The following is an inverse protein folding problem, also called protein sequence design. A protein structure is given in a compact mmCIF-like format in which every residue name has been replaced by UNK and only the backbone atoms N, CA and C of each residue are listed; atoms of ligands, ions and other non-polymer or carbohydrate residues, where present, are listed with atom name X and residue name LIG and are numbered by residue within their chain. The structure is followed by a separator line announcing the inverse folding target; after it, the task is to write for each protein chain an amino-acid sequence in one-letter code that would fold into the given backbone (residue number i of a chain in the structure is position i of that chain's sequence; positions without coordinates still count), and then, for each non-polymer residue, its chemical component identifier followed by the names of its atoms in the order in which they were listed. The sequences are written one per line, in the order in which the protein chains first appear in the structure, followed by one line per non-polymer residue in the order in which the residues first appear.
data_IF_373327380944
#
_entry.id   IF_373327380944
#
_cell.length_a   1.000
_cell.length_b   1.000
_cell.length_c   1.000
_cell.angle_alpha   90.00
_cell.angle_beta   90.00
_cell.angle_gamma   90.00
#
_symmetry.space_group_name_H-M   'P 1'
#
loop_
_entity.id
_entity.type
_entity.pdbx_description
1 polymer ?
#
# COMPACT_ATOMS: atom_id res chain seq x y z
N UNK A 1 40.76 68.04 37.62
CA UNK A 1 41.05 66.62 37.23
C UNK A 1 39.96 66.00 37.61
N UNK A 2 38.87 65.95 38.24
CA UNK A 2 38.09 65.39 38.80
C UNK A 2 36.85 65.28 37.33
N UNK A 3 37.06 66.19 36.32
CA UNK A 3 35.60 66.15 35.44
C UNK A 3 35.99 65.25 34.30
N UNK A 4 37.50 65.35 33.80
CA UNK A 4 37.72 64.34 32.56
C UNK A 4 37.16 63.00 32.76
N UNK A 5 38.00 62.31 34.22
CA UNK A 5 37.19 60.93 34.63
C UNK A 5 36.22 60.56 34.44
N UNK A 6 35.04 60.90 34.72
CA UNK A 6 33.76 61.03 34.74
C UNK A 6 33.00 61.16 33.05
N UNK A 7 33.63 61.92 32.39
CA UNK A 7 33.41 61.90 31.09
C UNK A 7 33.87 60.69 30.42
N UNK A 8 34.71 60.23 30.41
CA UNK A 8 35.41 58.93 30.00
C UNK A 8 34.28 57.52 30.60
N UNK A 9 34.08 57.97 31.65
CA UNK A 9 33.22 57.22 32.10
C UNK A 9 31.77 56.52 31.44
N UNK A 10 31.19 57.88 31.31
CA UNK A 10 30.04 58.34 30.74
C UNK A 10 29.93 57.72 29.14
N UNK A 11 31.19 57.95 28.52
CA UNK A 11 31.45 57.56 26.74
C UNK A 11 31.58 56.18 27.24
N UNK A 12 32.44 55.38 27.77
CA UNK A 12 32.60 53.79 27.92
C UNK A 12 31.24 53.08 28.15
N UNK A 13 30.37 54.09 29.00
CA UNK A 13 29.13 53.09 29.26
C UNK A 13 27.94 53.21 27.63
N UNK A 14 27.88 54.49 26.98
CA UNK A 14 27.51 54.69 25.40
C UNK A 14 27.73 53.88 24.75
N UNK A 15 28.93 53.32 24.64
CA UNK A 15 29.78 52.43 23.58
C UNK A 15 29.34 50.92 24.00
N UNK A 16 29.36 50.48 25.34
CA UNK A 16 29.06 49.34 25.88
C UNK A 16 27.31 49.39 25.68
N UNK A 17 26.57 49.94 25.71
CA UNK A 17 25.34 50.04 25.29
C UNK A 17 24.92 49.59 24.20
N UNK A 18 25.22 50.36 23.04
CA UNK A 18 25.90 50.04 21.68
C UNK A 18 26.16 48.81 21.43
N UNK A 19 26.94 48.33 21.53
CA UNK A 19 27.56 47.36 21.62
C UNK A 19 26.93 46.12 21.88
N UNK A 20 25.84 45.82 22.13
CA UNK A 20 24.72 45.18 23.42
C UNK A 20 23.42 45.43 22.58
N UNK A 21 23.12 46.45 22.65
CA UNK A 21 22.13 46.57 21.31
C UNK A 21 22.47 45.94 20.02
N UNK A 22 23.82 46.13 19.69
CA UNK A 22 24.13 45.80 18.16
C UNK A 22 23.92 43.66 18.28
N UNK A 23 24.52 43.65 19.39
CA UNK A 23 24.72 42.02 19.44
C UNK A 23 23.33 41.44 19.63
N UNK A 24 22.59 42.16 20.07
CA UNK A 24 20.84 41.46 20.37
C UNK A 24 20.19 41.53 18.99
N UNK A 25 20.54 42.59 18.12
CA UNK A 25 20.06 42.54 17.19
C UNK A 25 20.48 41.74 16.24
N UNK A 26 21.74 41.05 16.09
CA UNK A 26 22.26 40.64 15.36
C UNK A 26 21.92 38.41 15.86
N UNK A 27 21.43 38.68 17.04
CA UNK A 27 20.91 37.60 17.53
C UNK A 27 19.40 37.42 17.08
N UNK A 28 18.79 38.36 16.82
CA UNK A 28 17.35 38.27 16.41
C UNK A 28 17.24 38.15 14.82
N UNK A 29 17.65 38.53 14.25
CA UNK A 29 18.30 38.63 13.03
C UNK A 29 18.66 36.95 12.42
N UNK A 30 19.65 36.59 13.18
CA UNK A 30 20.07 34.98 13.06
C UNK A 30 19.29 34.06 13.70
N UNK A 31 18.33 34.50 14.57
CA UNK A 31 16.78 33.65 15.03
C UNK A 31 15.64 33.24 13.82
N UNK A 32 15.63 34.67 12.87
CA UNK A 32 14.79 34.76 12.04
C UNK A 32 14.83 33.94 10.81
N UNK A 33 15.91 33.68 10.64
CA UNK A 33 17.38 33.44 9.27
C UNK A 33 17.17 31.76 9.90
N UNK A 34 17.70 31.46 10.78
CA UNK A 34 17.79 30.08 10.64
C UNK A 34 16.33 29.30 11.65
N UNK A 35 15.61 29.79 11.99
CA UNK A 35 13.61 29.67 12.03
C UNK A 35 13.17 29.31 10.59
N UNK A 36 13.07 30.79 9.83
CA UNK A 36 12.64 30.27 8.57
C UNK A 36 13.57 29.39 7.70
N UNK A 37 14.80 29.13 7.38
CA UNK A 37 15.48 28.47 6.87
C UNK A 37 14.83 26.52 6.94
N UNK A 38 14.77 26.59 8.52
CA UNK A 38 13.90 25.00 8.93
C UNK A 38 12.88 25.06 8.61
N UNK A 39 11.92 25.77 8.69
CA UNK A 39 10.69 25.73 8.16
C UNK A 39 10.46 25.72 7.11
N UNK A 40 11.08 26.41 5.63
CA UNK A 40 11.14 25.36 4.28
C UNK A 40 12.07 24.76 4.15
N UNK A 41 12.74 24.32 4.54
CA UNK A 41 13.47 22.88 4.19
C UNK A 41 12.35 21.78 4.35
N UNK A 42 11.83 21.76 5.68
CA UNK A 42 10.45 20.65 6.06
C UNK A 42 9.34 20.80 4.77
N UNK A 43 8.96 21.74 4.61
CA UNK A 43 7.91 22.02 3.81
C UNK A 43 8.15 21.82 2.15
N UNK A 44 9.38 21.71 2.08
CA UNK A 44 10.03 21.23 0.61
C UNK A 44 9.93 19.72 0.46
N UNK A 45 10.52 18.79 1.68
CA UNK A 45 10.73 17.50 1.71
C UNK A 45 8.77 16.91 1.96
N UNK A 46 7.70 17.64 2.33
CA UNK A 46 6.71 16.99 2.65
C UNK A 46 5.62 17.44 1.49
N UNK A 47 6.26 18.70 0.47
CA UNK A 47 5.44 18.71 -0.79
C UNK A 47 6.02 17.97 -1.81
N UNK A 48 7.49 17.46 -1.44
CA UNK A 48 8.08 16.88 -2.57
C UNK A 48 7.47 15.16 -2.54
N UNK A 49 7.31 14.54 -1.32
CA UNK A 49 6.77 13.49 -0.80
C UNK A 49 5.23 13.29 -1.59
N UNK A 50 4.56 14.25 -1.41
CA UNK A 50 3.02 14.67 -1.72
C UNK A 50 2.78 14.15 -2.52
N UNK A 51 4.12 15.11 -3.88
CA UNK A 51 4.20 14.94 -5.42
C UNK A 51 4.57 13.71 -5.90
N UNK A 52 5.21 12.85 -5.17
CA UNK A 52 5.58 11.39 -5.37
C UNK A 52 4.70 10.60 -5.20
N UNK A 53 3.54 10.58 -3.99
CA UNK A 53 2.64 9.75 -3.73
C UNK A 53 1.70 10.27 -4.84
N UNK A 54 1.48 10.96 -4.84
CA UNK A 54 0.12 11.29 -6.36
C UNK A 54 0.72 11.02 -7.42
N UNK A 55 2.35 10.69 -7.56
CA UNK A 55 2.43 9.98 -9.08
C UNK A 55 2.65 8.52 -9.28
N UNK A 56 2.34 8.22 -8.39
CA UNK A 56 2.62 6.44 -7.82
C UNK A 56 1.20 5.83 -8.60
N UNK A 57 1.70 4.99 -9.48
CA UNK A 57 0.10 4.93 -10.09
C UNK A 57 0.10 2.96 -9.59
N UNK A 58 1.03 3.00 -9.45
CA UNK A 58 0.40 1.31 -8.50
C UNK A 58 1.51 1.11 -7.51
N UNK A 59 0.71 0.53 -6.22
CA UNK A 59 0.94 0.33 -5.21
C UNK A 59 0.74 -1.05 -4.69
N UNK A 60 1.51 -2.09 -4.17
CA UNK A 60 1.23 -3.23 -3.89
C UNK A 60 1.61 -3.22 -1.92
N UNK A 61 0.28 -3.54 -1.67
CA UNK A 61 0.07 -3.42 -0.16
C UNK A 61 -0.16 -4.77 0.87
N UNK A 62 -0.71 -5.92 -0.15
CA UNK A 62 -0.89 -6.76 0.43
C UNK A 62 -0.09 -7.95 -0.45
N UNK A 63 0.68 -9.25 -0.27
CA UNK A 63 1.03 -10.35 -1.15
C UNK A 63 0.67 -11.47 -0.43
N UNK A 64 -0.40 -12.07 -1.11
CA UNK A 64 -1.01 -13.48 0.00
C UNK A 64 -0.57 -14.80 -1.08
N UNK A 65 -0.38 -15.46 -0.41
CA UNK A 65 -0.10 -16.85 -0.89
C UNK A 65 -1.26 -17.52 -0.43
N UNK A 66 -2.24 -18.16 -1.77
CA UNK A 66 -3.46 -18.69 -1.84
C UNK A 66 -3.64 -20.43 -1.87
N UNK A 67 -3.74 -21.32 -1.13
CA UNK A 67 -4.10 -22.81 -1.47
C UNK A 67 -5.55 -22.69 -1.34
N UNK A 68 -5.82 -23.46 -3.16
CA UNK A 68 -6.90 -23.79 -3.14
C UNK A 68 -6.99 -25.36 -3.91
N UNK A 69 -8.31 -26.10 -2.66
CA UNK A 69 -8.51 -27.48 -3.26
C UNK A 69 -9.71 -27.40 -4.61
N UNK A 70 -9.70 -27.89 -5.39
CA UNK A 70 -10.49 -28.33 -6.58
C UNK A 70 -10.89 -29.53 -6.89
N UNK A 71 -11.91 -29.92 -6.62
CA UNK A 71 -12.45 -31.02 -7.52
C UNK A 71 -13.54 -30.90 -8.23
N UNK A 72 -13.15 -31.46 -9.61
CA UNK A 72 -14.32 -32.01 -10.47
C UNK A 72 -14.45 -33.18 -11.28
N UNK A 73 -15.64 -33.16 -11.18
CA UNK A 73 -16.27 -34.48 -12.10
C UNK A 73 -16.73 -34.42 -13.40
N UNK A 74 -16.52 -35.49 -14.10
CA UNK A 74 -17.32 -35.38 -15.39
C UNK A 74 -17.89 -36.64 -15.49
N UNK A 75 -18.88 -36.97 -15.96
CA UNK A 75 -20.04 -38.12 -16.54
C UNK A 75 -20.10 -38.18 -17.96
N UNK A 76 -20.70 -40.07 -18.24
CA UNK A 76 -21.33 -39.95 -19.82
C UNK A 76 -22.61 -39.44 -19.48
N UNK A 77 -23.30 -38.66 -20.53
CA UNK A 77 -24.43 -38.22 -20.10
C UNK A 77 -25.36 -38.89 -21.50
N UNK A 78 -26.64 -39.22 -21.85
CA UNK A 78 -27.33 -39.75 -22.48
C UNK A 78 -27.65 -38.91 -23.80
N UNK A 79 -27.59 -39.19 -24.55
CA UNK A 79 -27.28 -37.71 -25.77
C UNK A 79 -28.66 -37.36 -25.84
N UNK A 80 -28.90 -35.89 -26.13
CA UNK A 80 -29.89 -34.86 -25.97
C UNK A 80 -30.41 -34.86 -24.75
N UNK A 81 -30.35 -35.18 -23.41
CA UNK A 81 -30.45 -35.21 -21.96
C UNK A 81 -29.22 -34.92 -21.23
N UNK A 82 -29.64 -34.26 -19.88
CA UNK A 82 -28.59 -34.32 -19.20
C UNK A 82 -28.90 -35.17 -18.00
N UNK A 83 -29.25 -36.10 -18.01
CA UNK A 83 -29.05 -37.68 -17.14
C UNK A 83 -27.88 -38.00 -17.67
N UNK A 84 -26.93 -38.42 -16.60
CA UNK A 84 -25.50 -39.01 -16.34
C UNK A 84 -26.17 -40.42 -16.42
N UNK A 85 -25.20 -41.27 -16.98
CA UNK A 85 -24.56 -42.60 -17.25
C UNK A 85 -23.99 -43.40 -15.71
N UNK A 86 -24.68 -43.95 -14.76
CA UNK A 86 -23.94 -44.87 -13.76
C UNK A 86 -22.89 -45.43 -13.97
N UNK A 87 -21.83 -45.31 -12.86
CA UNK A 87 -20.56 -45.84 -13.24
C UNK A 87 -19.77 -44.97 -14.59
N UNK A 88 -20.11 -44.03 -14.98
CA UNK A 88 -19.39 -42.97 -15.99
C UNK A 88 -18.60 -42.42 -15.21
N UNK A 89 -18.64 -41.82 -13.97
CA UNK A 89 -17.69 -40.60 -13.41
C UNK A 89 -15.96 -40.72 -13.36
N UNK A 90 -15.79 -39.72 -14.39
CA UNK A 90 -14.04 -39.61 -13.72
C UNK A 90 -14.04 -38.09 -13.15
N UNK A 91 -13.23 -38.89 -11.85
CA UNK A 91 -13.05 -37.36 -10.61
C UNK A 91 -11.71 -37.03 -11.24
N UNK A 92 -11.32 -35.80 -10.38
CA UNK A 92 -9.68 -35.29 -10.11
C UNK A 92 -9.95 -34.40 -8.78
N UNK A 93 -9.13 -34.10 -8.21
CA UNK A 93 -8.67 -33.44 -7.25
C UNK A 93 -7.17 -32.85 -7.35
N UNK A 94 -7.36 -31.42 -7.68
CA UNK A 94 -6.39 -30.67 -7.90
C UNK A 94 -5.64 -29.80 -6.42
N UNK A 95 -5.05 -29.65 -6.08
CA UNK A 95 -4.35 -28.48 -5.43
C UNK A 95 -4.01 -27.61 -6.07
N UNK A 96 -4.46 -26.35 -5.88
CA UNK A 96 -3.55 -25.14 -6.69
C UNK A 96 -2.98 -24.06 -5.50
N UNK A 97 -1.64 -23.84 -5.29
CA UNK A 97 -0.93 -22.77 -5.09
C UNK A 97 -0.68 -21.65 -5.83
N UNK A 98 -1.09 -20.55 -5.31
CA UNK A 98 -1.07 -19.25 -6.51
C UNK A 98 -0.54 -18.15 -5.34
N UNK A 99 0.01 -17.01 -5.96
CA UNK A 99 0.52 -15.88 -5.33
C UNK A 99 -0.68 -14.30 -5.86
N UNK A 100 -1.36 -13.87 -4.82
CA UNK A 100 -1.79 -12.61 -5.24
C UNK A 100 -1.63 -11.30 -4.89
N UNK A 101 -1.26 -10.53 -5.75
CA UNK A 101 -0.38 -9.10 -5.24
C UNK A 101 -1.54 -8.18 -5.17
N UNK A 102 -2.29 -7.71 -4.29
CA UNK A 102 -3.58 -7.10 -3.72
C UNK A 102 -2.80 -5.68 -3.16
N UNK A 103 -3.77 -4.28 -4.18
CA UNK A 103 -3.01 -2.74 -4.01
C UNK A 103 -4.25 -2.16 -4.44
N UNK A 104 -3.34 -1.28 -4.87
CA UNK A 104 -3.69 -0.08 -6.24
C UNK A 104 -3.26 0.44 -7.22
N UNK A 105 -4.29 0.49 -8.45
CA UNK A 105 -4.07 0.91 -9.94
C UNK A 105 -3.34 2.71 -9.95
N UNK A 106 -3.91 2.86 -9.33
CA UNK A 106 -4.41 4.69 -9.01
C UNK A 106 -3.49 5.11 -8.06
N UNK A 107 -3.12 6.69 -8.23
CA UNK A 107 -3.03 7.29 -7.63
C UNK A 107 -3.77 7.48 -6.02
N UNK A 108 -3.23 7.53 -4.83
CA UNK A 108 -4.38 7.89 -3.72
C UNK A 108 -4.02 9.65 -3.96
N UNK A 109 -5.48 10.04 -3.42
CA UNK A 109 -5.17 11.38 -3.44
C UNK A 109 -4.92 11.95 -1.59
N UNK A 110 -4.32 13.43 -1.64
CA UNK A 110 -3.43 13.49 -0.50
C UNK A 110 -3.87 14.98 -0.48
N UNK A 111 -4.67 15.38 0.03
CA UNK A 111 -5.29 16.48 0.73
C UNK A 111 -4.90 17.43 2.21
N UNK A 112 -4.25 18.39 2.15
CA UNK A 112 -3.93 19.09 3.39
C UNK A 112 -4.63 19.78 3.86
N UNK A 113 -4.83 19.61 5.14
CA UNK A 113 -5.90 20.05 5.86
C UNK A 113 -5.57 21.01 6.92
N UNK A 114 -4.24 20.98 7.31
CA UNK A 114 -3.40 22.04 8.16
C UNK A 114 -1.71 21.68 7.94
N UNK A 115 -1.15 22.52 8.83
CA UNK A 115 0.47 22.59 8.76
C UNK A 115 0.78 20.57 9.06
N UNK A 116 0.09 20.18 9.79
CA UNK A 116 0.34 18.67 10.18
C UNK A 116 -0.49 17.80 10.03
N UNK A 117 -1.69 18.16 9.41
CA UNK A 117 -2.51 17.32 8.99
C UNK A 117 -2.79 16.67 7.87
N UNK A 118 -3.18 15.54 7.64
CA UNK A 118 -3.19 15.29 6.02
C UNK A 118 -4.50 14.19 5.52
N UNK A 119 -5.41 14.18 4.65
CA UNK A 119 -6.57 13.28 4.39
C UNK A 119 -5.80 12.59 3.08
N UNK A 120 -5.27 11.48 3.68
CA UNK A 120 -5.39 10.24 2.30
C UNK A 120 -6.68 9.90 1.86
N UNK A 121 -7.10 9.36 0.63
CA UNK A 121 -8.07 9.45 -0.06
C UNK A 121 -7.65 7.77 -0.59
N UNK A 122 -7.85 6.48 -0.59
CA UNK A 122 -7.67 5.46 -1.23
C UNK A 122 -8.28 5.05 -1.75
N UNK A 123 -7.71 4.84 -3.63
CA UNK A 123 -9.14 4.56 -4.25
C UNK A 123 -9.31 3.04 -4.43
N UNK A 124 -10.29 2.72 -5.09
CA UNK A 124 -10.85 1.30 -5.15
C UNK A 124 -9.22 0.45 -5.37
N UNK A 125 -9.36 -0.91 -4.62
CA UNK A 125 -8.37 -1.83 -4.49
C UNK A 125 -8.53 -2.80 -5.63
N UNK A 126 -7.34 -3.15 -6.68
CA UNK A 126 -7.12 -4.19 -7.49
C UNK A 126 -5.97 -5.41 -7.23
N UNK A 127 -6.24 -6.41 -7.95
CA UNK A 127 -5.39 -7.21 -8.43
C UNK A 127 -4.39 -6.52 -8.85
N UNK A 128 -3.20 -6.30 -8.84
CA UNK A 128 -2.00 -5.93 -9.68
C UNK A 128 -1.34 -6.96 -9.93
N UNK A 129 -1.82 -8.37 -9.02
CA UNK A 129 -1.18 -9.54 -10.45
C UNK A 129 -1.08 -10.74 -9.73
N UNK A 130 -1.71 -11.48 -9.93
CA UNK A 130 -1.12 -13.28 -9.78
C UNK A 130 -1.06 -14.13 -10.39
N UNK A 131 -0.11 -15.10 -9.86
CA UNK A 131 0.77 -15.60 -10.56
C UNK A 131 0.95 -17.30 -9.64
N UNK A 132 0.64 -18.14 -10.39
CA UNK A 132 0.99 -19.58 -9.90
C UNK A 132 2.31 -19.48 -8.82
N UNK A 133 2.04 -20.51 -8.42
CA UNK A 133 3.60 -20.37 -7.39
C UNK A 133 4.54 -20.92 -7.97
N UNK A 134 6.31 -20.46 -8.34
CA UNK A 134 6.69 -21.24 -8.58
C UNK A 134 7.38 -22.35 -8.56
N UNK A 135 7.65 -22.56 -7.29
CA UNK A 135 8.03 -24.20 -6.62
C UNK A 135 7.05 -25.88 -6.78
N UNK A 136 5.77 -25.05 -6.52
CA UNK A 136 4.97 -26.21 -6.08
C UNK A 136 3.36 -25.43 -7.11
N UNK A 137 3.18 -25.00 -8.09
CA UNK A 137 2.50 -24.63 -8.87
C UNK A 137 0.68 -24.87 -8.95
N UNK A 138 0.74 -26.32 -9.40
CA UNK A 138 -0.93 -27.67 -8.89
C UNK A 138 0.11 -28.59 -8.72
N UNK A 139 -0.42 -29.67 -7.42
CA UNK A 139 -0.41 -30.82 -7.61
C UNK A 139 -1.53 -31.52 -7.72
N UNK A 140 -1.89 -32.98 -8.69
CA UNK A 140 -3.06 -33.49 -8.68
C UNK A 140 -2.71 -34.24 -7.56
N UNK A 141 -3.62 -34.05 -6.58
CA UNK A 141 -3.98 -34.87 -5.50
C UNK A 141 -4.90 -36.71 -6.17
N UNK A 142 -5.72 -36.58 -6.54
CA UNK A 142 -6.14 -37.71 -7.23
C UNK A 142 -6.71 -37.39 -8.26
N UNK A 143 -6.97 -38.55 -9.13
CA UNK A 143 -7.50 -38.50 -10.51
C UNK A 143 -7.65 -40.35 -10.49
N UNK A 144 -9.39 -40.30 -10.27
CA UNK A 144 -10.27 -41.77 -10.02
C UNK A 144 -11.20 -41.68 -11.52
N UNK A 145 -11.40 -42.61 -11.80
CA UNK A 145 -12.78 -43.37 -13.15
C UNK A 145 -13.16 -44.37 -12.59
N UNK A 146 -14.81 -44.62 -12.46
CA UNK A 146 -15.22 -45.26 -12.07
C UNK A 146 -15.39 -46.64 -13.85
N UNK A 147 -15.69 -47.62 -13.09
CA UNK A 147 -15.63 -48.91 -14.45
C UNK A 147 -15.98 -48.70 -15.40
N UNK A 148 -16.90 -47.95 -15.57
CA UNK A 148 -17.41 -47.35 -17.54
C UNK A 148 -17.18 -46.15 -17.61
N UNK A 149 -15.98 -45.52 -16.76
CA UNK A 149 -15.71 -43.81 -17.34
C UNK A 149 -14.67 -43.91 -18.46
N UNK A 150 -14.21 -45.35 -19.20
CA UNK A 150 -13.43 -44.94 -20.53
C UNK A 150 -14.14 -43.67 -21.60
N UNK A 151 -15.74 -43.93 -21.32
CA UNK A 151 -16.29 -43.44 -22.35
C UNK A 151 -16.35 -41.78 -22.22
N UNK A 152 -15.77 -41.48 -21.02
CA UNK A 152 -16.29 -40.25 -20.20
C UNK A 152 -14.45 -39.36 -20.21
N UNK A 153 -15.10 -38.32 -21.18
CA UNK A 153 -14.13 -37.02 -21.28
C UNK A 153 -12.70 -36.76 -20.30
N UNK A 154 -11.89 -36.96 -20.13
CA UNK A 154 -10.78 -36.62 -19.26
C UNK A 154 -11.31 -34.94 -18.58
N UNK A 155 -10.44 -34.82 -17.40
CA UNK A 155 -11.09 -33.32 -16.86
C UNK A 155 -10.10 -32.64 -17.14
N UNK A 156 -9.82 -31.37 -17.78
CA UNK A 156 -9.11 -30.72 -18.47
C UNK A 156 -8.31 -29.51 -17.05
N UNK A 157 -7.71 -29.73 -16.27
CA UNK A 157 -7.13 -29.47 -15.29
C UNK A 157 -6.05 -27.94 -15.74
N UNK A 158 -5.90 -27.79 -16.83
CA UNK A 158 -5.57 -26.47 -17.54
C UNK A 158 -7.17 -25.37 -17.16
N UNK A 159 -8.09 -25.79 -17.91
CA UNK A 159 -9.71 -25.48 -17.69
C UNK A 159 -10.01 -24.94 -16.23
N UNK A 160 -9.73 -25.37 -14.57
CA UNK A 160 -9.64 -25.36 -13.68
C UNK A 160 -8.72 -24.22 -13.12
N UNK A 161 -7.73 -24.28 -13.47
CA UNK A 161 -6.26 -23.24 -13.07
C UNK A 161 -6.90 -21.82 -13.81
N UNK A 162 -7.45 -21.71 -15.42
CA UNK A 162 -7.63 -20.60 -15.68
C UNK A 162 -8.54 -19.92 -14.68
N UNK A 163 -10.06 -20.74 -14.53
CA UNK A 163 -11.33 -20.55 -13.64
C UNK A 163 -10.99 -20.24 -12.67
N UNK A 164 -10.51 -20.46 -12.15
CA UNK A 164 -9.63 -19.72 -10.45
C UNK A 164 -8.41 -18.32 -10.65
N UNK A 165 -8.01 -18.32 -11.86
CA UNK A 165 -7.35 -16.96 -11.76
C UNK A 165 -8.24 -16.16 -12.62
N UNK A 166 -9.47 -16.15 -12.81
CA UNK A 166 -10.60 -15.69 -14.08
C UNK A 166 -10.50 -13.77 -12.66
N UNK A 167 -11.18 -13.10 -13.22
CA UNK A 167 -11.66 -11.76 -12.48
C UNK A 167 -12.87 -12.00 -11.87
N UNK A 168 -13.62 -13.21 -12.17
CA UNK A 168 -14.77 -13.34 -10.52
C UNK A 168 -14.29 -13.73 -9.17
N UNK A 169 -13.41 -14.52 -9.28
CA UNK A 169 -12.34 -14.69 -8.17
C UNK A 169 -11.57 -13.86 -7.80
N UNK A 170 -10.92 -13.08 -8.50
CA UNK A 170 -10.57 -11.69 -8.26
C UNK A 170 -11.21 -10.64 -7.42
N UNK A 171 -12.37 -10.64 -7.65
CA UNK A 171 -13.19 -9.80 -6.53
C UNK A 171 -13.37 -10.74 -5.16
N UNK A 172 -13.74 -11.80 -5.57
CA UNK A 172 -13.80 -13.09 -3.97
C UNK A 172 -12.75 -12.18 -3.42
N UNK A 173 -11.34 -12.48 -3.60
CA UNK A 173 -10.24 -12.41 -3.07
C UNK A 173 -9.85 -10.34 -2.42
N UNK A 174 -10.50 -9.84 -3.46
CA UNK A 174 -10.53 -8.22 -2.47
C UNK A 174 -11.62 -8.13 -1.44
N UNK A 175 -12.45 -8.79 -1.43
CA UNK A 175 -13.42 -8.56 -0.80
C UNK A 175 -13.23 -9.58 0.73
N UNK A 176 -12.55 -10.09 0.38
CA UNK A 176 -11.75 -11.31 2.15
C UNK A 176 -10.93 -10.36 2.24
N UNK A 177 -9.81 -10.07 1.81
CA UNK A 177 -8.78 -9.08 2.17
C UNK A 177 -9.21 -7.74 2.59
N UNK A 178 -10.02 -6.77 2.43
CA UNK A 178 -10.05 -5.62 2.55
C UNK A 178 -9.82 -4.97 3.65
N UNK A 179 -9.91 -5.65 4.98
CA UNK A 179 -9.33 -5.09 6.08
C UNK A 179 -7.72 -5.12 6.14
N UNK A 180 -7.27 -6.32 5.85
CA UNK A 180 -5.75 -6.18 5.71
C UNK A 180 -4.97 -5.45 4.71
N UNK A 181 -5.73 -5.02 3.92
CA UNK A 181 -5.23 -4.19 2.50
C UNK A 181 -5.32 -2.50 3.43
N UNK A 182 -6.82 -2.47 3.99
CA UNK A 182 -6.75 -1.49 4.69
C UNK A 182 -6.04 -1.34 5.67
N UNK A 183 -5.11 -1.81 6.54
CA UNK A 183 -4.30 -1.88 7.82
C UNK A 183 -3.25 -1.54 7.05
N UNK A 184 -2.80 -2.35 5.97
CA UNK A 184 -1.27 -2.12 5.27
C UNK A 184 -1.15 -0.82 4.71
N UNK A 185 -2.34 -0.47 3.79
CA UNK A 185 -2.57 0.87 3.32
C UNK A 185 -2.14 2.01 4.34
N UNK A 186 -2.98 2.04 5.51
CA UNK A 186 -2.45 2.95 6.34
C UNK A 186 -1.20 2.89 7.28
N UNK A 187 -0.55 1.49 7.30
CA UNK A 187 0.64 1.85 7.88
C UNK A 187 1.83 1.92 7.06
N UNK A 188 1.37 1.69 5.99
CA UNK A 188 2.54 2.29 4.94
C UNK A 188 2.53 3.77 4.65
N UNK A 189 1.27 4.13 4.45
CA UNK A 189 1.28 6.09 4.37
C UNK A 189 1.98 6.60 5.47
N UNK A 190 1.43 5.83 7.27
CA UNK A 190 1.90 6.53 8.09
C UNK A 190 3.15 6.33 8.25
N UNK A 191 3.96 5.32 7.83
CA UNK A 191 6.04 5.09 7.97
C UNK A 191 6.08 6.38 6.64
N UNK A 192 5.12 6.52 5.40
CA UNK A 192 5.89 7.54 4.58
C UNK A 192 6.04 8.74 5.28
N UNK A 193 4.81 9.44 5.58
CA UNK A 193 4.36 10.27 6.59
C UNK A 193 5.97 10.66 7.94
N UNK A 194 5.96 9.50 8.69
CA UNK A 194 6.51 9.86 9.81
C UNK A 194 7.91 9.96 9.27
N UNK A 195 8.25 9.09 8.70
CA UNK A 195 9.81 9.73 8.00
C UNK A 195 10.14 11.20 7.80
N UNK A 196 9.48 11.80 7.44
CA UNK A 196 9.66 13.42 7.03
C UNK A 196 9.32 14.24 8.64
N UNK A 197 7.97 13.78 9.12
CA UNK A 197 7.97 14.45 10.38
C UNK A 197 6.54 13.72 11.45
N UNK A 198 7.95 13.31 12.74
CA UNK A 198 6.45 12.20 13.38
C UNK A 198 5.50 12.93 14.15
N UNK A 199 5.61 14.40 14.19
CA UNK A 199 3.88 14.86 14.23
C UNK A 199 2.91 15.24 13.10
N UNK A 200 3.32 14.56 12.24
CA UNK A 200 2.00 14.40 10.99
C UNK A 200 1.06 13.60 11.55
N UNK A 201 -0.50 14.13 11.46
CA UNK A 201 -1.45 12.98 11.60
C UNK A 201 -2.19 13.13 9.89
N UNK A 202 -2.35 11.61 9.95
CA UNK A 202 -3.24 11.19 8.84
C UNK A 202 -4.46 11.02 9.32
N UNK A 203 -5.28 11.14 8.51
CA UNK A 203 -6.74 10.71 8.62
C UNK A 203 -6.86 9.84 6.52
N UNK A 204 -7.65 8.47 7.08
CA UNK A 204 -8.01 7.81 5.83
C UNK A 204 -9.18 7.98 5.49
N UNK A 205 -9.32 8.01 4.17
CA UNK A 205 -10.66 7.23 3.76
C UNK A 205 -10.70 6.04 2.44
N UNK A 206 -11.30 5.52 2.44
CA UNK A 206 -11.00 4.47 1.27
C UNK A 206 -12.52 4.33 0.57
N UNK A 207 -12.02 4.04 -0.76
CA UNK A 207 -13.25 4.48 -2.06
C UNK A 207 -13.91 2.39 -1.88
N UNK A 208 -14.59 2.38 -1.94
CA UNK A 208 -15.92 1.41 -1.99
C UNK A 208 -16.09 0.57 -3.73
#
# INVERSE_FOLDING_TARGET
MFLLKGFKKMLTFKVALGWLILVAVGFLVFSVITGGAYKQKENKQSYSLVKYIKQANETVFLNVGIQSIETKANNTTIPWTKIGIPLTEKKAVIILNFEAKLGIKKAVDVAKLSETSYKITVPKYDVIGIALDKKAPYQLYDASGELLSYSTSDIDTGELVTKKLSNAKQTDYLKQYKDQMNNAAKAYYQALFSAIDKNIRLTFAFAE
#
